data_IF_518830500690
#
_entry.id   IF_518830500690
#
_cell.length_a   1.000
_cell.length_b   1.000
_cell.length_c   1.000
_cell.angle_alpha   90.00
_cell.angle_beta   90.00
_cell.angle_gamma   90.00
#
_symmetry.space_group_name_H-M   'P 1'
#
loop_
_entity.id
_entity.type
_entity.pdbx_description
1 polymer ?
#
# COMPACT_ATOMS: atom_id res chain seq x y z
N UNK A 1 -11.28 -14.41 -34.58
CA UNK A 1 -10.75 -13.86 -33.93
C UNK A 1 -9.08 -14.09 -33.84
N UNK A 2 -8.33 -14.14 -34.71
CA UNK A 2 -7.21 -14.67 -35.10
C UNK A 2 -6.16 -15.61 -34.31
N UNK A 3 -6.11 -14.22 -33.07
CA UNK A 3 -5.27 -14.50 -31.81
C UNK A 3 -5.51 -16.05 -31.20
N UNK A 4 -6.84 -16.23 -31.04
CA UNK A 4 -7.50 -17.82 -30.86
C UNK A 4 -6.85 -18.95 -31.37
N UNK A 5 -6.79 -19.20 -32.93
CA UNK A 5 -6.49 -19.54 -33.94
C UNK A 5 -5.22 -20.48 -33.56
N UNK A 6 -5.03 -21.71 -33.81
CA UNK A 6 -3.79 -22.41 -33.97
C UNK A 6 -3.43 -22.65 -35.62
N UNK A 7 -2.28 -23.04 -35.79
CA UNK A 7 -1.82 -23.42 -36.93
C UNK A 7 -2.33 -24.68 -36.63
N UNK A 8 -2.29 -25.15 -38.24
CA UNK A 8 -2.80 -26.71 -38.25
C UNK A 8 -1.84 -27.32 -38.83
N UNK A 9 -0.44 -26.90 -39.24
CA UNK A 9 0.79 -28.39 -39.13
C UNK A 9 1.20 -28.15 -37.85
N UNK A 10 1.20 -27.07 -36.63
CA UNK A 10 2.33 -27.67 -35.78
C UNK A 10 1.41 -26.85 -34.16
N UNK A 11 -0.19 -27.12 -34.52
CA UNK A 11 -0.96 -26.57 -33.16
C UNK A 11 -1.22 -25.51 -32.32
N UNK A 12 0.31 -24.87 -32.87
CA UNK A 12 0.77 -23.51 -31.87
C UNK A 12 -0.03 -22.50 -32.54
N UNK A 13 -0.27 -21.34 -31.65
CA UNK A 13 -1.21 -20.13 -31.64
C UNK A 13 -0.19 -19.12 -32.53
N UNK A 14 -0.59 -18.94 -33.62
CA UNK A 14 0.30 -17.95 -34.25
C UNK A 14 0.61 -16.72 -33.95
N UNK A 15 1.85 -16.36 -33.97
CA UNK A 15 3.10 -15.21 -33.36
C UNK A 15 2.05 -13.86 -33.22
N UNK A 16 2.07 -13.27 -32.14
CA UNK A 16 1.28 -12.30 -32.87
C UNK A 16 1.79 -10.87 -33.58
N UNK A 17 3.07 -10.86 -33.54
CA UNK A 17 3.77 -10.19 -34.38
C UNK A 17 3.53 -10.44 -36.01
N UNK A 18 3.28 -11.65 -36.19
CA UNK A 18 2.59 -12.10 -37.54
C UNK A 18 1.73 -11.27 -37.80
N UNK A 19 0.79 -11.96 -36.73
CA UNK A 19 -0.70 -11.22 -37.02
C UNK A 19 -1.10 -9.90 -37.00
N UNK A 20 -0.47 -9.10 -36.11
CA UNK A 20 -0.39 -7.71 -36.47
C UNK A 20 0.39 -7.40 -37.49
N UNK A 21 1.26 -7.77 -38.42
CA UNK A 21 1.53 -7.24 -39.66
C UNK A 21 0.86 -7.70 -41.14
N UNK A 22 -0.08 -9.15 -40.51
CA UNK A 22 -1.20 -9.89 -41.32
C UNK A 22 -2.44 -8.04 -41.64
N UNK A 23 -3.22 -7.99 -40.59
CA UNK A 23 -3.75 -6.95 -40.05
C UNK A 23 -3.32 -5.85 -40.09
N UNK A 24 -2.64 -5.07 -40.40
CA UNK A 24 -2.15 -3.94 -40.47
C UNK A 24 -2.06 -2.89 -39.11
N UNK A 25 -2.00 -3.70 -37.63
CA UNK A 25 -1.96 -2.68 -36.78
C UNK A 25 -0.42 -2.75 -36.43
N UNK A 26 -0.14 -1.49 -35.56
CA UNK A 26 1.11 -1.65 -34.79
C UNK A 26 0.86 -2.49 -33.64
N UNK A 27 2.07 -2.97 -33.19
CA UNK A 27 2.08 -3.70 -31.97
C UNK A 27 1.67 -2.76 -30.45
N UNK A 28 1.99 -1.73 -30.76
CA UNK A 28 1.59 -0.58 -29.35
C UNK A 28 0.00 -0.47 -29.18
N UNK A 29 -0.54 -0.48 -30.64
CA UNK A 29 -2.36 -0.67 -30.01
C UNK A 29 -3.13 -1.56 -29.56
N UNK A 30 -2.27 -2.69 -28.97
CA UNK A 30 -2.52 -4.29 -28.29
C UNK A 30 -2.53 -4.07 -27.06
N UNK A 31 -2.84 -3.99 -25.84
CA UNK A 31 -2.94 -4.16 -24.36
C UNK A 31 -3.22 -4.89 -24.18
N UNK A 32 -2.66 -6.63 -23.47
CA UNK A 32 -3.64 -7.36 -22.87
C UNK A 32 -3.54 -7.19 -21.87
N UNK A 33 -5.27 -7.26 -20.85
CA UNK A 33 -5.17 -7.06 -19.83
C UNK A 33 -4.47 -8.38 -18.80
N UNK A 34 -3.71 -7.91 -18.05
CA UNK A 34 -2.80 -8.72 -16.81
C UNK A 34 -3.89 -9.56 -16.69
N UNK A 35 -3.45 -10.90 -16.11
CA UNK A 35 -4.42 -11.84 -15.81
C UNK A 35 -3.77 -11.49 -14.18
N UNK A 36 -4.25 -11.76 -13.45
CA UNK A 36 -4.50 -11.64 -12.09
C UNK A 36 -3.24 -12.51 -11.20
N UNK A 37 -3.02 -13.07 -11.90
CA UNK A 37 -2.11 -14.75 -10.94
C UNK A 37 -0.75 -14.67 -11.45
N UNK A 38 -0.09 -13.29 -12.26
CA UNK A 38 1.42 -12.77 -12.64
C UNK A 38 1.82 -12.07 -11.17
N UNK A 39 2.08 -12.41 -10.49
CA UNK A 39 3.43 -12.14 -9.22
C UNK A 39 3.94 -10.57 -9.81
N UNK A 40 3.81 -9.80 -9.04
CA UNK A 40 5.50 -8.98 -9.06
C UNK A 40 6.16 -9.75 -9.75
N UNK A 41 6.30 -8.71 -10.84
CA UNK A 41 7.77 -8.83 -11.97
C UNK A 41 8.67 -7.78 -11.68
N UNK A 42 9.92 -8.51 -11.44
CA UNK A 42 11.03 -7.96 -10.90
C UNK A 42 11.84 -8.99 -9.41
N UNK A 43 12.54 -8.24 -9.50
CA UNK A 43 13.65 -8.59 -7.81
C UNK A 43 12.56 -9.33 -6.94
N UNK A 44 12.50 -9.86 -5.87
CA UNK A 44 12.04 -10.20 -4.82
C UNK A 44 12.29 -9.87 -3.66
N UNK A 45 11.96 -9.04 -3.25
CA UNK A 45 12.41 -8.70 -1.79
C UNK A 45 13.29 -9.75 -1.05
N UNK A 46 14.35 -9.34 -0.60
CA UNK A 46 15.11 -9.99 0.22
C UNK A 46 14.56 -10.79 1.73
N UNK A 47 14.19 -10.23 2.41
CA UNK A 47 13.07 -10.81 3.70
C UNK A 47 11.37 -10.90 3.14
N UNK A 48 11.31 -12.03 3.87
CA UNK A 48 10.09 -13.04 3.98
C UNK A 48 8.85 -12.22 4.42
N UNK A 49 7.90 -12.57 4.48
CA UNK A 49 6.94 -11.92 5.23
C UNK A 49 6.58 -12.04 6.59
N UNK A 50 7.12 -13.27 6.64
CA UNK A 50 6.77 -14.39 7.96
C UNK A 50 8.28 -13.53 9.10
N UNK A 51 9.35 -13.34 8.69
CA UNK A 51 10.70 -11.86 9.26
C UNK A 51 9.97 -10.71 9.59
N UNK A 52 9.31 -9.91 8.32
CA UNK A 52 8.64 -8.46 8.69
C UNK A 52 7.31 -8.72 9.30
N UNK A 53 6.73 -9.80 10.19
CA UNK A 53 5.78 -9.64 10.93
C UNK A 53 6.79 -9.99 12.57
N UNK A 54 7.19 -10.91 11.89
CA UNK A 54 7.81 -10.59 13.71
C UNK A 54 8.66 -9.69 13.95
N UNK A 55 9.40 -8.53 13.16
CA UNK A 55 9.77 -7.51 13.22
C UNK A 55 9.15 -6.77 13.78
N UNK A 56 7.75 -6.98 13.18
CA UNK A 56 6.12 -5.65 13.28
C UNK A 56 5.73 -6.20 14.75
N UNK A 57 5.92 -7.07 15.44
CA UNK A 57 5.39 -7.55 16.82
C UNK A 57 6.30 -6.85 17.99
N UNK A 58 7.58 -7.46 17.14
CA UNK A 58 8.87 -6.77 18.26
C UNK A 58 8.89 -5.07 18.49
N UNK A 59 8.83 -4.69 17.85
CA UNK A 59 8.32 -2.97 17.53
C UNK A 59 7.01 -2.81 18.37
N UNK A 60 6.09 -3.01 18.24
CA UNK A 60 4.44 -3.28 18.57
C UNK A 60 4.93 -3.11 20.75
N UNK A 61 5.31 -4.01 20.91
CA UNK A 61 5.78 -4.57 22.50
C UNK A 61 6.39 -3.87 22.83
N UNK A 62 7.92 -3.58 22.22
CA UNK A 62 9.01 -2.35 22.80
C UNK A 62 8.24 -0.79 22.34
N UNK A 63 7.03 -0.40 21.79
CA UNK A 63 6.54 1.10 21.60
C UNK A 63 5.38 1.35 22.80
N UNK A 64 5.92 2.67 23.45
CA UNK A 64 5.20 3.16 24.34
C UNK A 64 4.13 3.40 24.30
N UNK A 65 3.24 3.86 23.11
CA UNK A 65 2.05 3.82 22.46
C UNK A 65 1.09 2.39 22.36
N UNK A 66 -0.45 2.41 22.95
CA UNK A 66 -1.27 1.61 22.13
C UNK A 66 -1.40 1.81 20.96
N UNK A 67 -2.58 0.61 20.54
CA UNK A 67 -3.12 0.83 19.54
C UNK A 67 -2.64 1.91 17.97
N UNK A 68 -1.13 1.69 17.75
CA UNK A 68 -0.25 2.04 16.90
C UNK A 68 -1.02 1.74 15.12
N UNK A 69 -0.87 2.95 14.70
CA UNK A 69 -1.73 2.01 12.77
C UNK A 69 -0.07 1.73 12.24
N UNK A 70 -0.34 1.35 11.01
CA UNK A 70 1.02 0.87 10.44
C UNK A 70 2.26 1.85 10.06
N UNK A 71 1.48 3.32 9.72
CA UNK A 71 2.17 4.39 9.30
C UNK A 71 3.36 4.85 10.70
N UNK A 72 3.15 4.31 11.76
CA UNK A 72 3.92 4.81 12.78
C UNK A 72 5.17 3.69 13.15
N UNK A 73 4.67 2.36 13.51
CA UNK A 73 5.31 1.23 13.07
C UNK A 73 6.04 1.26 11.87
N UNK A 74 6.15 1.52 10.64
CA UNK A 74 6.87 1.30 9.63
C UNK A 74 7.61 2.40 9.84
N UNK A 75 7.88 3.86 10.43
CA UNK A 75 8.98 4.89 10.63
C UNK A 75 9.20 4.66 11.54
N UNK A 76 8.92 3.75 12.85
CA UNK A 76 9.99 3.55 13.66
C UNK A 76 10.82 2.29 13.62
N UNK A 77 10.58 1.60 12.48
CA UNK A 77 11.08 0.11 12.17
C UNK A 77 12.23 0.78 11.18
N UNK A 78 12.18 1.66 10.17
CA UNK A 78 13.17 2.78 9.71
C UNK A 78 13.79 3.75 10.13
N UNK A 79 13.88 3.79 11.25
CA UNK A 79 14.77 4.40 11.78
C UNK A 79 15.81 3.47 13.38
N UNK A 80 15.24 2.15 12.67
CA UNK A 80 16.49 0.96 13.63
C UNK A 80 17.12 0.78 12.91
N UNK A 81 18.91 1.11 12.51
CA UNK A 81 19.98 0.86 11.74
C UNK A 81 19.76 -0.88 11.33
N UNK A 82 19.65 -1.63 11.67
CA UNK A 82 19.07 -3.10 11.33
C UNK A 82 17.51 -3.74 10.92
N UNK A 83 17.04 -2.32 10.77
CA UNK A 83 15.36 -3.09 10.70
C UNK A 83 15.35 -3.71 9.12
N UNK A 84 14.66 -4.51 8.80
CA UNK A 84 14.23 -5.06 7.61
C UNK A 84 12.95 -4.09 6.82
N UNK A 85 13.65 -3.60 5.82
CA UNK A 85 13.33 -2.25 4.98
C UNK A 85 11.93 -3.29 4.34
N UNK A 86 10.86 -2.76 4.69
CA UNK A 86 9.66 -3.31 4.15
C UNK A 86 9.02 -2.24 3.37
N UNK A 87 8.26 -2.17 1.92
CA UNK A 87 6.95 -0.81 1.60
C UNK A 87 5.87 -0.75 2.29
N UNK A 88 5.46 0.20 2.43
CA UNK A 88 4.15 0.97 3.03
C UNK A 88 3.18 -0.32 3.02
N UNK A 89 2.91 0.05 1.67
CA UNK A 89 1.64 -1.43 1.43
C UNK A 89 1.75 -2.94 1.74
N UNK A 90 3.04 -3.24 1.65
CA UNK A 90 3.56 -4.60 2.43
C UNK A 90 3.26 -4.54 4.20
N UNK A 91 3.82 -3.43 4.73
CA UNK A 91 3.22 -3.33 5.86
C UNK A 91 1.97 -3.54 6.37
N UNK A 92 1.38 -2.76 5.61
CA UNK A 92 -0.55 -2.62 5.94
C UNK A 92 -1.00 -3.98 5.10
N UNK A 93 -0.72 -4.97 4.06
CA UNK A 93 -1.29 -5.92 3.70
C UNK A 93 -0.81 -6.74 5.33
N UNK A 94 0.28 -7.00 5.58
CA UNK A 94 0.85 -7.94 6.47
C UNK A 94 0.35 -7.81 7.96
N UNK A 95 -0.08 -6.85 8.58
CA UNK A 95 -0.39 -5.85 9.53
C UNK A 95 -2.30 -6.67 9.65
N UNK A 96 -3.10 -6.03 8.37
CA UNK A 96 -4.39 -6.05 7.73
C UNK A 96 -4.44 -7.97 8.04
N UNK A 97 -3.74 -8.88 7.33
CA UNK A 97 -4.13 -10.27 7.68
C UNK A 97 -3.81 -10.74 9.05
N UNK A 98 -3.18 -10.24 9.52
CA UNK A 98 -2.84 -10.68 11.00
C UNK A 98 -3.56 -9.90 12.07
N UNK A 99 -4.50 -8.97 11.86
CA UNK A 99 -5.12 -8.23 12.73
C UNK A 99 -4.64 -7.14 13.82
N UNK A 100 -3.30 -6.79 13.39
CA UNK A 100 -2.16 -6.04 13.79
C UNK A 100 -2.70 -4.86 14.33
N UNK A 101 -3.84 -4.23 13.15
CA UNK A 101 -4.54 -2.82 12.87
C UNK A 101 -5.55 -2.41 14.49
N UNK A 102 -5.20 -1.50 14.32
CA UNK A 102 -6.36 -0.68 15.94
C UNK A 102 -7.64 -1.28 15.05
N UNK A 103 -8.26 -1.98 16.12
CA UNK A 103 -9.73 -2.23 15.82
C UNK A 103 -10.78 -0.68 15.59
N UNK A 104 -10.76 0.60 16.13
CA UNK A 104 -10.65 1.63 16.38
C UNK A 104 -10.68 2.79 15.39
N UNK A 105 -10.56 2.24 14.16
CA UNK A 105 -10.84 3.38 13.01
C UNK A 105 -11.57 4.52 13.06
N UNK A 106 -10.88 5.68 13.09
CA UNK A 106 -11.75 6.77 13.17
C UNK A 106 -12.79 6.58 12.20
N UNK A 107 -13.81 6.56 11.67
CA UNK A 107 -14.51 7.10 10.40
C UNK A 107 -14.40 8.02 9.50
N UNK A 108 -14.25 8.24 8.46
CA UNK A 108 -13.15 9.29 7.53
C UNK A 108 -14.33 10.27 7.58
N UNK A 109 -15.65 10.50 7.74
CA UNK A 109 -16.63 10.96 8.39
C UNK A 109 -16.49 12.15 9.62
N UNK A 110 -15.24 12.89 9.53
CA UNK A 110 -15.16 13.94 10.69
C UNK A 110 -16.07 14.77 9.96
N UNK A 111 -16.90 15.14 10.80
CA UNK A 111 -17.66 16.26 10.39
C UNK A 111 -16.59 17.32 10.79
N UNK A 112 -16.59 18.78 9.49
CA UNK A 112 -16.06 20.21 9.74
C UNK A 112 -16.71 20.37 10.89
N UNK A 113 -16.23 20.38 11.90
CA UNK A 113 -16.64 21.58 13.16
C UNK A 113 -15.91 23.03 11.83
N UNK A 114 -17.33 23.61 11.82
CA UNK A 114 -16.53 25.36 11.31
C UNK A 114 -16.32 25.94 12.45
N UNK A 115 -14.96 26.28 12.23
CA UNK A 115 -14.08 26.57 14.25
C UNK A 115 -15.18 28.59 14.02
N UNK A 116 -15.97 28.61 14.49
CA UNK A 116 -16.52 29.79 14.94
C UNK A 116 -16.39 30.71 16.03
N UNK A 117 -15.31 29.91 16.59
CA UNK A 117 -14.33 30.60 17.74
C UNK A 117 -13.26 31.19 17.43
N UNK A 118 -13.10 32.66 18.04
CA UNK A 118 -11.90 33.38 17.84
C UNK A 118 -10.64 33.03 18.75
N UNK A 119 -9.62 32.43 17.87
CA UNK A 119 -8.33 32.12 18.71
C UNK A 119 -7.27 32.70 18.81
N UNK A 120 -7.75 33.95 18.50
CA UNK A 120 -6.90 35.29 19.42
C UNK A 120 -6.98 35.84 20.50
N UNK A 121 -6.04 35.75 21.37
CA UNK A 121 -5.69 36.15 22.98
C UNK A 121 -5.21 37.36 23.10
N UNK A 122 -5.96 38.07 23.77
CA UNK A 122 -5.97 39.51 23.97
C UNK A 122 -4.64 39.83 24.96
N UNK A 123 -3.92 38.66 25.32
CA UNK A 123 -2.56 38.53 26.19
C UNK A 123 -1.94 37.09 26.22
N UNK A 124 -0.84 37.57 25.56
CA UNK A 124 0.00 36.60 25.52
C UNK A 124 0.72 36.00 26.67
N UNK A 125 0.57 35.03 27.37
CA UNK A 125 1.15 34.71 28.59
C UNK A 125 0.06 34.50 30.13
N UNK A 126 -0.86 34.57 29.75
CA UNK A 126 -1.82 34.16 30.76
C UNK A 126 -2.26 33.08 30.93
N UNK A 127 -1.70 31.69 31.40
CA UNK A 127 -1.64 30.74 31.95
C UNK A 127 -2.77 30.01 32.29
N UNK A 128 -4.14 29.58 31.23
CA UNK A 128 -5.24 28.78 31.11
C UNK A 128 -6.43 29.76 30.21
N UNK A 129 -5.77 30.02 28.90
CA UNK A 129 -7.10 29.92 27.85
C UNK A 129 -7.48 28.80 27.89
N UNK A 130 -9.30 29.57 28.44
CA UNK A 130 -10.24 28.80 28.09
C UNK A 130 -10.94 28.81 26.76
N UNK A 131 -10.66 27.56 26.23
CA UNK A 131 -11.15 27.64 24.70
C UNK A 131 -12.10 27.17 24.68
N UNK A 132 -13.45 28.37 24.62
CA UNK A 132 -15.06 28.23 23.95
C UNK A 132 -14.60 27.51 22.42
N UNK A 133 -15.25 26.24 22.23
CA UNK A 133 -16.27 25.86 21.41
C UNK A 133 -17.39 25.84 21.15
#
# INVERSE_FOLDING_TARGET
MLIKERYSLTGKPYPKRLIFKVVGYSSSTWYENPTPKTGKRGRKPKPSDKEVLLEIKDEIQNSKFNSEGYMKVKKRMERKLSSLIAGKARVNRIMRENNLLNPNRRSSKSSKREHDGTIITDSPNLILLTICF
#
